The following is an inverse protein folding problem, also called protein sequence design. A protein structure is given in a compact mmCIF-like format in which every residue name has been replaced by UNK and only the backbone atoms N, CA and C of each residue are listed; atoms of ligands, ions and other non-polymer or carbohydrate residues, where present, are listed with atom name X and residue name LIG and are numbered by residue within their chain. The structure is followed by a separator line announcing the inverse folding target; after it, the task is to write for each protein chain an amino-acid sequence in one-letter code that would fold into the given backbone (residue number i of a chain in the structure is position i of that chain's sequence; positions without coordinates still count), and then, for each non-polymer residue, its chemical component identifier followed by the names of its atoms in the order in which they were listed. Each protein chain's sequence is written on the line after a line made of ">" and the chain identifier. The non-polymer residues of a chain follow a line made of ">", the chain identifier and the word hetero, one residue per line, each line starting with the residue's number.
data_IF_936222498142
#
_entry.id   IF_936222498142
#
_cell.length_a   1.000
_cell.length_b   1.000
_cell.length_c   1.000
_cell.angle_alpha   90.00
_cell.angle_beta   90.00
_cell.angle_gamma   90.00
#
_symmetry.space_group_name_H-M   'P 1'
#
loop_
_entity.id
_entity.type
_entity.pdbx_description
1 polymer ?
#
# COMPACT_ATOMS: atom_id res chain seq x y z
N UNK A 1 -23.52 -1.55 15.59
CA UNK A 1 -22.86 -1.95 14.68
C UNK A 1 -23.01 -1.52 12.83
N UNK A 2 -21.72 -0.90 12.48
CA UNK A 2 -21.19 -0.65 11.48
C UNK A 2 -20.88 -1.04 9.85
N UNK A 3 -21.18 -1.62 8.94
CA UNK A 3 -20.96 -2.78 7.78
C UNK A 3 -20.87 -1.11 6.17
N UNK A 4 -19.70 -0.63 6.12
CA UNK A 4 -19.28 -0.03 5.10
C UNK A 4 -18.01 -0.31 4.68
N UNK A 5 -17.45 -0.04 3.41
CA UNK A 5 -16.36 -0.22 3.07
C UNK A 5 -15.79 1.19 2.43
N UNK A 6 -15.91 2.11 3.49
CA UNK A 6 -16.10 3.17 3.60
C UNK A 6 -15.47 3.90 4.47
N UNK A 7 -14.01 3.92 5.32
CA UNK A 7 -13.81 4.10 6.67
C UNK A 7 -14.04 5.93 6.86
N UNK A 8 -14.93 5.93 6.43
CA UNK A 8 -15.15 8.02 6.79
C UNK A 8 -16.62 8.12 6.98
N UNK A 9 -16.94 8.88 8.50
CA UNK A 9 -17.97 9.16 9.09
C UNK A 9 -18.68 10.34 8.53
N UNK A 10 -19.96 9.91 8.05
CA UNK A 10 -20.34 11.06 7.93
C UNK A 10 -21.15 12.38 9.34
N UNK A 11 -20.51 12.95 8.70
CA UNK A 11 -20.84 14.16 9.39
C UNK A 11 -22.30 15.39 9.19
N UNK A 12 -23.02 15.28 9.86
CA UNK A 12 -24.23 15.75 9.46
C UNK A 12 -24.07 17.56 9.42
N UNK A 13 -25.09 18.28 8.72
CA UNK A 13 -25.33 19.52 8.80
C UNK A 13 -25.46 20.12 9.78
N UNK A 14 -25.01 20.64 11.29
CA UNK A 14 -25.76 21.14 12.33
C UNK A 14 -26.12 23.12 12.04
N UNK A 15 -26.55 23.41 12.62
CA UNK A 15 -26.93 24.53 13.14
C UNK A 15 -25.67 25.14 14.27
N UNK A 16 -25.22 25.90 14.07
CA UNK A 16 -23.85 25.95 15.45
C UNK A 16 -24.04 27.43 15.19
N UNK A 17 -23.77 27.87 16.36
CA UNK A 17 -23.68 29.49 17.10
C UNK A 17 -22.02 29.96 17.04
N UNK A 18 -22.17 30.22 16.08
CA UNK A 18 -20.14 30.78 15.99
C UNK A 18 -19.23 29.75 16.23
N UNK A 19 -17.81 30.32 15.95
CA UNK A 19 -16.83 29.43 15.74
C UNK A 19 -15.89 28.58 16.72
N UNK A 20 -16.91 28.93 17.67
CA UNK A 20 -16.23 28.24 19.21
C UNK A 20 -16.78 26.65 19.25
N UNK A 21 -17.47 26.08 18.52
CA UNK A 21 -18.32 24.13 18.84
C UNK A 21 -17.46 23.36 17.92
N UNK A 22 -16.39 22.71 18.67
CA UNK A 22 -15.28 21.60 18.15
C UNK A 22 -16.70 20.51 18.46
N UNK A 23 -16.68 19.62 17.11
CA UNK A 23 -17.09 17.89 17.34
C UNK A 23 -15.92 16.94 17.67
N UNK A 24 -16.18 16.17 18.45
CA UNK A 24 -15.24 14.98 18.54
C UNK A 24 -15.79 13.84 18.45
N UNK A 25 -14.63 12.97 17.61
CA UNK A 25 -14.93 11.66 17.51
C UNK A 25 -13.81 10.85 18.21
N UNK A 26 -14.27 9.70 18.67
CA UNK A 26 -13.45 8.81 19.42
C UNK A 26 -13.25 7.26 19.51
N UNK A 27 -12.35 6.88 19.23
CA UNK A 27 -12.39 5.25 19.50
C UNK A 27 -11.28 4.92 20.03
N UNK A 28 -11.16 3.00 21.06
CA UNK A 28 -10.31 3.07 21.48
C UNK A 28 -9.29 1.95 20.50
N UNK A 29 -8.20 1.38 20.40
CA UNK A 29 -6.91 0.56 19.65
C UNK A 29 -6.52 0.08 20.92
N UNK A 30 -6.64 -1.34 20.28
CA UNK A 30 -5.45 -2.21 21.12
C UNK A 30 -4.20 -2.66 20.43
N UNK A 31 -3.11 -2.23 21.10
CA UNK A 31 -1.99 -2.97 20.59
C UNK A 31 -1.49 -3.65 21.36
N UNK A 32 -0.66 -4.70 20.63
CA UNK A 32 0.01 -5.88 21.29
C UNK A 32 1.51 -5.69 21.74
N UNK A 33 2.45 -4.72 20.85
CA UNK A 33 3.03 -3.91 21.35
C UNK A 33 3.00 -2.31 21.16
N UNK A 34 4.70 -1.90 22.00
CA UNK A 34 4.53 -0.19 21.12
C UNK A 34 4.97 -0.38 19.63
N UNK A 35 4.44 0.25 18.91
CA UNK A 35 4.43 0.93 17.21
C UNK A 35 4.91 1.71 17.39
N UNK A 36 5.84 2.65 16.46
CA UNK A 36 5.35 3.69 15.67
C UNK A 36 4.18 3.39 13.98
N UNK A 37 3.49 4.25 14.08
CA UNK A 37 2.54 4.16 13.33
C UNK A 37 1.93 5.71 12.46
N UNK A 38 2.02 5.45 10.89
CA UNK A 38 1.40 6.72 10.24
C UNK A 38 0.21 6.47 10.48
N UNK A 39 -0.32 7.78 10.36
CA UNK A 39 -1.98 8.01 10.11
C UNK A 39 -2.34 8.64 9.07
N UNK A 40 -3.35 8.57 8.76
CA UNK A 40 -3.98 8.93 7.25
C UNK A 40 -5.62 9.28 7.86
N UNK A 41 -5.23 10.80 7.63
CA UNK A 41 -6.45 11.08 8.24
C UNK A 41 -7.19 12.23 7.26
N UNK A 42 -8.32 12.98 7.40
CA UNK A 42 -9.12 13.96 6.65
C UNK A 42 -10.77 14.34 7.45
N UNK A 43 -10.22 15.80 7.10
CA UNK A 43 -11.60 16.25 8.00
C UNK A 43 -12.14 17.37 6.54
N UNK A 44 -13.52 17.45 6.42
CA UNK A 44 -13.78 19.02 5.87
C UNK A 44 -13.90 20.17 7.20
N UNK A 45 -12.99 21.34 7.17
CA UNK A 45 -13.27 21.59 8.39
C UNK A 45 -11.46 22.11 8.92
N UNK A 46 -11.43 22.66 10.24
CA UNK A 46 -9.93 22.45 10.50
C UNK A 46 -9.98 20.47 11.45
N UNK A 47 -8.79 20.02 11.61
CA UNK A 47 -8.73 18.90 12.58
C UNK A 47 -7.56 19.22 13.43
N UNK A 48 -7.68 18.29 14.50
CA UNK A 48 -7.41 18.30 15.70
C UNK A 48 -6.76 16.92 16.22
N UNK A 49 -6.01 16.18 16.25
CA UNK A 49 -6.13 14.56 16.91
C UNK A 49 -4.68 14.58 17.94
N UNK A 50 -5.78 13.58 18.64
CA UNK A 50 -5.33 13.03 20.00
C UNK A 50 -5.04 11.63 20.21
N UNK A 51 -3.36 11.48 20.77
CA UNK A 51 -3.22 9.96 21.46
C UNK A 51 -3.12 9.86 22.70
N UNK A 52 -4.09 9.42 23.60
CA UNK A 52 -3.97 8.87 25.29
C UNK A 52 -3.78 10.32 25.93
N UNK A 53 -4.82 11.80 25.06
CA UNK A 53 -4.46 13.13 25.38
C UNK A 53 -3.58 13.66 25.21
N UNK A 54 -1.98 13.25 24.65
CA UNK A 54 -1.31 13.81 23.60
C UNK A 54 -1.54 14.42 22.48
N UNK A 55 -1.32 15.83 21.99
CA UNK A 55 -1.75 16.02 20.67
C UNK A 55 -0.67 15.56 19.59
N UNK A 56 -1.15 14.92 18.69
CA UNK A 56 -0.21 14.53 17.70
C UNK A 56 -0.25 14.92 16.67
N UNK A 57 -1.22 15.75 16.30
CA UNK A 57 -1.74 16.38 14.69
C UNK A 57 -2.57 17.50 15.01
N UNK A 58 -2.51 18.68 14.11
CA UNK A 58 -2.93 19.94 14.26
C UNK A 58 -2.99 20.35 12.95
N UNK A 59 -4.13 21.26 12.10
CA UNK A 59 -4.31 21.78 10.81
C UNK A 59 -5.07 22.43 10.85
N UNK A 60 -4.66 24.27 11.63
CA UNK A 60 -5.70 25.15 11.31
C UNK A 60 -6.41 26.03 10.28
N UNK A 61 -5.83 25.06 8.83
CA UNK A 61 -6.59 25.70 7.98
C UNK A 61 -7.57 25.12 7.10
N UNK A 62 -8.86 26.05 7.07
CA UNK A 62 -9.85 25.30 6.82
C UNK A 62 -10.10 24.50 5.45
N UNK A 63 -10.37 23.38 5.10
CA UNK A 63 -10.61 22.82 3.72
C UNK A 63 -11.39 21.53 3.61
N UNK A 64 -11.56 21.74 2.59
CA UNK A 64 -12.92 20.15 1.98
C UNK A 64 -12.28 18.72 2.07
N UNK A 65 -13.42 18.03 2.55
CA UNK A 65 -12.80 16.75 2.84
C UNK A 65 -11.95 16.17 1.48
N UNK A 66 -10.70 15.45 1.25
CA UNK A 66 -9.96 14.79 0.71
C UNK A 66 -9.28 13.81 1.21
N UNK A 67 -9.91 12.16 1.13
CA UNK A 67 -9.29 11.45 1.49
C UNK A 67 -7.72 11.31 1.56
N UNK A 68 -7.02 11.04 3.07
CA UNK A 68 -5.79 10.92 3.26
C UNK A 68 -5.31 12.01 3.38
N UNK A 69 -5.61 13.28 3.22
CA UNK A 69 -4.72 14.28 2.71
C UNK A 69 -3.81 14.54 3.86
N UNK A 70 -4.34 14.47 5.26
CA UNK A 70 -3.33 14.71 6.80
C UNK A 70 -2.81 13.61 6.92
N UNK A 71 -1.24 13.63 6.83
CA UNK A 71 -0.42 12.36 7.48
C UNK A 71 0.58 13.17 8.82
N UNK A 72 0.18 12.28 9.25
CA UNK A 72 1.53 12.12 10.63
C UNK A 72 1.46 11.14 11.32
N UNK A 73 2.93 11.54 12.08
CA UNK A 73 3.01 10.09 12.84
C UNK A 73 2.61 9.87 14.18
N UNK A 74 2.48 9.02 14.70
CA UNK A 74 2.21 9.13 16.60
C UNK A 74 3.06 7.76 16.94
N UNK A 75 3.11 7.22 18.16
CA UNK A 75 2.99 6.08 18.92
C UNK A 75 1.94 5.66 19.24
N UNK A 76 1.61 4.23 19.19
CA UNK A 76 0.87 3.60 19.87
C UNK A 76 1.50 2.61 21.02
N UNK A 77 0.99 2.65 22.37
CA UNK A 77 1.62 2.38 23.36
C UNK A 77 1.05 0.48 23.72
N UNK A 78 1.71 -0.08 23.93
CA UNK A 78 1.30 -1.65 24.68
C UNK A 78 0.24 -1.39 25.13
N UNK A 79 -0.85 -1.83 24.95
CA UNK A 79 -2.48 -1.92 25.10
C UNK A 79 -2.92 -0.99 24.75
N UNK A 80 -4.25 -0.48 25.75
CA UNK A 80 -5.56 0.34 24.75
C UNK A 80 -4.79 1.74 24.70
N UNK A 81 -4.92 2.32 23.17
CA UNK A 81 -4.62 3.57 23.34
C UNK A 81 -6.10 4.23 22.62
N UNK A 82 -6.41 5.22 23.22
CA UNK A 82 -7.67 6.18 22.85
C UNK A 82 -7.49 7.50 21.94
N UNK A 83 -7.66 7.06 20.61
CA UNK A 83 -7.95 8.35 19.32
C UNK A 83 -8.76 9.05 19.39
N UNK A 84 -8.92 10.37 19.62
CA UNK A 84 -9.62 11.48 19.51
C UNK A 84 -9.46 12.57 18.52
N UNK A 85 -10.10 12.93 17.74
CA UNK A 85 -10.69 13.69 16.23
C UNK A 85 -11.36 14.74 16.67
N UNK A 86 -10.12 16.09 16.94
CA UNK A 86 -11.17 17.14 17.10
C UNK A 86 -11.66 17.71 15.61
N UNK A 87 -12.75 18.21 15.34
CA UNK A 87 -12.95 18.76 13.88
C UNK A 87 -13.56 19.90 14.36
N UNK A 88 -13.38 20.82 13.43
CA UNK A 88 -14.50 21.94 13.50
C UNK A 88 -14.86 22.37 11.86
N UNK A 89 -16.29 22.28 11.80
CA UNK A 89 -16.87 21.93 10.56
C UNK A 89 -18.21 23.10 10.46
N UNK A 90 -18.69 24.00 9.11
CA UNK A 90 -20.04 24.92 8.91
C UNK A 90 -20.46 24.55 8.14
N UNK A 91 -20.81 23.09 7.57
CA UNK A 91 -21.04 22.40 6.30
C UNK A 91 -20.56 21.60 6.84
N UNK A 92 -22.37 20.28 5.77
CA UNK A 92 -21.76 18.74 5.84
C UNK A 92 -20.60 18.22 4.92
N UNK A 93 -19.63 17.40 5.97
CA UNK A 93 -18.40 17.15 5.74
C UNK A 93 -18.27 15.66 6.25
N UNK A 94 -17.07 14.91 6.02
CA UNK A 94 -16.97 13.51 6.69
C UNK A 94 -15.11 13.91 6.91
N UNK A 95 -15.04 12.64 8.24
CA UNK A 95 -13.93 12.60 9.30
C UNK A 95 -13.73 10.99 8.84
N UNK A 96 -12.53 10.55 7.93
CA UNK A 96 -11.52 9.80 7.72
C UNK A 96 -10.45 9.98 9.06
N UNK A 97 -10.44 8.42 10.17
CA UNK A 97 -9.02 8.31 10.20
C UNK A 97 -8.16 7.46 10.41
N UNK A 98 -7.41 6.80 9.96
CA UNK A 98 -6.98 5.40 9.73
C UNK A 98 -5.70 5.50 9.97
N UNK A 99 -5.00 4.29 10.46
CA UNK A 99 -3.50 4.58 10.44
C UNK A 99 -3.05 2.83 10.57
N UNK A 100 -1.36 2.99 9.90
CA UNK A 100 -1.07 1.47 9.52
C UNK A 100 0.83 1.75 10.03
N UNK A 101 0.66 0.15 10.63
CA UNK A 101 2.31 -0.09 10.70
C UNK A 101 3.39 1.25 9.83
N UNK A 102 4.69 2.04 10.54
CA UNK A 102 5.21 2.54 10.18
C UNK A 102 6.55 1.64 9.65
N UNK A 103 5.95 0.94 8.42
CA UNK A 103 6.61 -0.61 8.13
C UNK A 103 7.93 0.16 7.06
N UNK A 104 7.63 1.48 6.45
CA UNK A 104 8.87 2.27 6.05
C UNK A 104 9.67 2.73 7.19
N UNK A 105 10.77 2.57 7.63
CA UNK A 105 11.88 3.82 8.05
C UNK A 105 12.63 3.78 6.98
N UNK A 106 13.79 5.20 7.45
CA UNK A 106 14.50 6.29 6.86
C UNK A 106 14.18 6.12 5.27
N UNK A 107 15.08 5.86 4.37
CA UNK A 107 14.85 5.91 3.14
C UNK A 107 13.76 5.99 2.27
N UNK A 108 13.15 5.06 2.50
CA UNK A 108 12.01 4.94 1.59
C UNK A 108 10.38 5.59 1.90
N UNK A 109 10.61 6.21 3.59
CA UNK A 109 9.70 7.19 4.04
C UNK A 109 9.79 8.31 2.65
N UNK A 110 10.95 9.12 2.60
CA UNK A 110 11.41 10.24 2.12
C UNK A 110 11.38 9.61 0.10
N UNK A 111 11.21 8.93 -0.45
CA UNK A 111 10.62 8.04 -1.26
C UNK A 111 8.81 8.00 -1.36
N UNK A 112 8.45 7.20 -0.51
CA UNK A 112 7.07 7.61 0.04
C UNK A 112 6.51 9.21 -0.18
N UNK A 113 7.10 9.84 0.35
CA UNK A 113 6.44 11.22 0.68
C UNK A 113 6.97 12.15 -0.65
N UNK A 114 7.73 12.18 -1.36
CA UNK A 114 8.10 12.85 -2.53
C UNK A 114 6.91 12.08 -3.90
N UNK A 115 6.94 10.36 -3.55
CA UNK A 115 5.83 10.22 -4.95
C UNK A 115 4.49 10.55 -4.47
N UNK A 116 4.22 10.84 -3.09
CA UNK A 116 2.71 11.86 -3.44
C UNK A 116 2.85 12.68 -3.31
N UNK A 117 3.46 13.79 -3.43
CA UNK A 117 3.63 15.46 -3.37
C UNK A 117 3.96 15.52 -5.04
N UNK A 118 5.04 14.30 -4.84
CA UNK A 118 5.25 15.24 -6.72
C UNK A 118 4.53 14.87 -8.02
N UNK A 119 4.95 15.11 -9.11
CA UNK A 119 4.21 14.67 -9.88
C UNK A 119 5.58 14.71 -10.82
N UNK A 120 5.65 13.08 -11.63
CA UNK A 120 6.41 12.00 -12.29
C UNK A 120 6.40 12.54 -14.11
N UNK A 121 7.26 11.99 -14.51
CA UNK A 121 7.24 11.49 -15.98
C UNK A 121 6.62 10.13 -16.27
N UNK A 122 5.60 10.01 -16.49
CA UNK A 122 4.89 8.72 -16.94
C UNK A 122 6.20 8.18 -18.47
N UNK A 123 6.20 8.91 -19.09
CA UNK A 123 6.93 8.07 -20.45
C UNK A 123 8.35 7.55 -19.71
N UNK A 124 8.96 8.61 -18.82
CA UNK A 124 10.04 8.29 -18.45
C UNK A 124 9.54 6.56 -17.20
N UNK A 125 8.77 6.62 -16.54
CA UNK A 125 8.35 5.30 -15.89
C UNK A 125 8.00 4.75 -16.67
N UNK A 126 7.26 4.61 -17.77
CA UNK A 126 6.97 3.22 -18.75
C UNK A 126 8.76 3.12 -19.18
N UNK A 127 9.54 3.57 -19.41
CA UNK A 127 10.81 3.00 -19.76
C UNK A 127 11.42 2.02 -18.53
N UNK A 128 11.10 2.62 -17.28
CA UNK A 128 11.11 2.03 -16.35
C UNK A 128 10.84 0.60 -16.07
N UNK A 129 9.68 0.81 -15.75
CA UNK A 129 8.56 -0.19 -15.95
C UNK A 129 9.07 -1.55 -16.91
N UNK A 130 9.36 -1.09 -18.03
CA UNK A 130 10.10 -1.69 -19.24
C UNK A 130 11.22 -2.65 -18.83
N UNK A 131 12.08 -1.86 -18.49
CA UNK A 131 13.61 -2.05 -18.09
C UNK A 131 13.37 -2.98 -17.41
N UNK A 132 13.43 -4.44 -17.71
CA UNK A 132 14.30 -6.20 -17.72
C UNK A 132 15.66 -6.10 -17.39
N UNK A 133 16.68 -5.22 -17.95
CA UNK A 133 17.87 -5.91 -17.81
C UNK A 133 18.55 -4.68 -16.58
N UNK A 134 18.55 -3.24 -16.38
CA UNK A 134 18.88 -2.68 -15.15
C UNK A 134 17.97 -2.68 -14.19
N UNK A 135 17.14 -1.74 -13.69
CA UNK A 135 16.23 -1.41 -12.43
C UNK A 135 15.29 -1.16 -11.79
N UNK A 136 14.25 -1.36 -13.38
CA UNK A 136 12.96 -1.62 -13.53
C UNK A 136 12.65 -2.95 -13.15
N UNK A 137 12.97 -3.41 -13.46
CA UNK A 137 12.58 -5.30 -13.28
C UNK A 137 11.14 -5.42 -13.54
N UNK A 138 10.44 -4.71 -13.58
CA UNK A 138 8.86 -5.19 -13.35
C UNK A 138 8.09 -5.85 -14.65
N UNK A 139 8.51 -5.74 -15.90
CA UNK A 139 8.09 -6.07 -16.59
C UNK A 139 8.67 -7.64 -16.73
N UNK A 140 9.50 -7.71 -16.04
CA UNK A 140 9.80 -9.61 -15.52
C UNK A 140 8.67 -10.19 -15.54
N UNK A 141 7.95 -9.64 -14.69
CA UNK A 141 6.60 -10.51 -13.69
C UNK A 141 5.54 -10.05 -14.20
N UNK A 142 5.38 -8.74 -13.96
CA UNK A 142 4.03 -8.40 -14.06
C UNK A 142 4.02 -7.49 -16.02
N UNK A 143 2.55 -7.79 -16.05
CA UNK A 143 1.71 -7.48 -17.94
C UNK A 143 1.17 -5.78 -17.54
N UNK A 144 1.24 -5.19 -18.69
CA UNK A 144 0.52 -4.10 -18.86
C UNK A 144 0.20 -4.08 -20.15
N UNK A 145 -1.03 -4.18 -20.59
CA UNK A 145 -1.46 -4.72 -21.76
C UNK A 145 -1.03 -5.95 -22.70
N UNK A 146 -0.07 -5.78 -23.41
CA UNK A 146 0.44 -7.40 -24.05
C UNK A 146 1.92 -7.17 -23.33
N UNK A 147 2.79 -6.35 -22.98
CA UNK A 147 3.82 -6.40 -22.44
C UNK A 147 4.16 -6.65 -21.00
N UNK A 148 5.18 -7.65 -21.02
CA UNK A 148 5.65 -8.21 -19.49
C UNK A 148 5.29 -9.71 -19.67
N UNK A 149 4.91 -10.33 -18.61
CA UNK A 149 4.93 -11.49 -18.21
C UNK A 149 4.12 -11.26 -17.21
N UNK A 150 2.94 -13.17 -16.63
CA UNK A 150 1.97 -13.14 -16.32
C UNK A 150 2.74 -13.86 -14.83
N UNK A 151 3.44 -13.61 -14.11
CA UNK A 151 3.60 -14.28 -12.82
C UNK A 151 3.71 -13.37 -11.38
N UNK A 152 3.43 -12.06 -11.89
CA UNK A 152 2.76 -11.44 -10.79
C UNK A 152 1.73 -10.82 -11.28
N UNK A 153 0.47 -10.03 -10.70
CA UNK A 153 -0.75 -9.26 -11.16
C UNK A 153 -0.67 -8.57 -12.13
N UNK A 154 -1.96 -8.92 -12.98
CA UNK A 154 -1.84 -8.01 -14.31
C UNK A 154 -2.39 -6.51 -13.80
N UNK A 155 -0.89 -5.52 -14.23
CA UNK A 155 -1.55 -4.50 -14.30
C UNK A 155 -2.03 -3.24 -14.80
N UNK A 156 -2.50 -4.05 -16.11
CA UNK A 156 -3.41 -3.33 -16.68
C UNK A 156 -4.41 -2.38 -16.19
N UNK A 157 -5.04 -1.03 -16.25
CA UNK A 157 -6.22 -0.55 -15.29
C UNK A 157 -5.51 -0.48 -14.16
N UNK A 158 -4.30 -0.30 -13.63
CA UNK A 158 -4.22 -0.40 -12.47
C UNK A 158 -4.35 0.60 -11.68
N UNK A 159 -3.84 2.09 -12.35
CA UNK A 159 -4.39 3.15 -11.70
C UNK A 159 -5.98 3.35 -11.52
N UNK A 160 -6.96 2.60 -12.28
CA UNK A 160 -8.39 2.76 -12.10
C UNK A 160 -8.65 1.86 -10.59
N UNK A 161 -8.15 0.99 -10.21
CA UNK A 161 -7.87 -0.11 -9.55
C UNK A 161 -7.81 0.40 -7.84
N UNK A 162 -6.67 0.81 -7.72
CA UNK A 162 -5.96 1.63 -6.70
C UNK A 162 -5.34 3.12 -6.66
N UNK A 163 -5.23 3.32 -5.67
CA UNK A 163 -5.27 5.01 -5.57
C UNK A 163 -3.43 5.07 -5.38
N UNK A 164 -2.95 6.12 -5.84
CA UNK A 164 -1.72 5.97 -5.73
C UNK A 164 -0.88 5.93 -4.55
N UNK A 165 -1.33 6.44 -3.11
CA UNK A 165 -0.79 5.80 -1.96
C UNK A 165 -0.17 4.13 -1.98
N UNK A 166 -1.93 3.28 -2.76
CA UNK A 166 -1.78 1.89 -2.39
C UNK A 166 -0.27 1.78 -3.40
N UNK A 167 -0.63 1.79 -4.71
CA UNK A 167 0.40 1.82 -5.99
C UNK A 167 2.29 1.82 -5.08
N UNK A 168 2.52 3.39 -4.55
CA UNK A 168 3.65 3.71 -3.22
C UNK A 168 4.27 2.66 -2.94
N UNK A 169 3.06 2.15 -1.59
CA UNK A 169 3.30 0.80 -0.79
C UNK A 169 3.34 -0.67 -1.19
N UNK A 170 2.78 -0.45 -2.23
CA UNK A 170 3.25 -1.58 -3.13
C UNK A 170 4.13 -2.47 -3.32
N UNK A 171 4.98 -1.55 -4.32
CA UNK A 171 6.18 -1.26 -4.53
C UNK A 171 7.33 -1.11 -3.82
N UNK A 172 6.89 -0.42 -2.64
CA UNK A 172 8.05 0.09 -1.52
C UNK A 172 8.04 -1.25 -0.58
N UNK A 173 7.40 -2.02 -0.08
CA UNK A 173 6.82 -2.96 0.64
C UNK A 173 5.88 -4.38 -0.01
N UNK A 174 6.67 -5.23 -0.99
CA UNK A 174 6.00 -6.00 -1.70
C UNK A 174 5.36 -7.31 -0.65
N UNK A 175 6.33 -7.34 0.25
CA UNK A 175 5.68 -8.62 1.49
C UNK A 175 4.64 -7.77 2.62
N UNK A 176 4.25 -6.76 2.40
CA UNK A 176 3.13 -5.87 3.35
C UNK A 176 2.05 -6.52 3.19
N UNK A 177 1.39 -6.71 2.23
CA UNK A 177 0.24 -7.20 1.72
C UNK A 177 -0.06 -8.08 0.77
N UNK A 178 0.25 -9.51 0.73
CA UNK A 178 -0.03 -10.52 -0.60
C UNK A 178 -1.30 -11.10 -0.59
N UNK A 179 -1.79 -11.11 -2.15
CA UNK A 179 -2.97 -11.57 -1.92
C UNK A 179 -2.87 -13.26 -2.20
N UNK A 180 -4.12 -13.65 -1.66
CA UNK A 180 -3.55 -15.40 -1.74
C UNK A 180 -3.01 -16.06 -2.98
N UNK A 181 -3.57 -15.41 -4.41
CA UNK A 181 -3.36 -16.28 -5.45
C UNK A 181 -1.82 -15.94 -5.65
N UNK A 182 -1.35 -14.88 -5.24
CA UNK A 182 0.45 -14.19 -5.41
C UNK A 182 1.34 -14.93 -4.33
N UNK A 183 0.68 -15.41 -3.39
CA UNK A 183 1.49 -16.04 -2.19
C UNK A 183 2.85 -16.50 -2.47
N UNK A 184 3.90 -16.49 -2.07
CA UNK A 184 5.34 -17.82 -2.17
C UNK A 184 5.24 -18.47 -2.04
N UNK A 185 5.55 -19.58 -2.57
CA UNK A 185 5.87 -20.85 -2.32
C UNK A 185 6.75 -21.57 -2.09
N UNK A 186 7.46 -22.29 -1.09
CA UNK A 186 9.03 -22.70 -0.68
C UNK A 186 8.16 -24.26 -1.56
N UNK A 187 9.28 -24.78 -2.55
CA UNK A 187 8.62 -26.41 -2.74
C UNK A 187 10.21 -27.45 -2.73
N UNK A 188 10.32 -28.26 -1.82
CA UNK A 188 11.38 -29.38 -1.89
C UNK A 188 10.87 -29.88 -2.53
N UNK A 189 12.09 -30.39 -3.40
CA UNK A 189 11.64 -31.33 -4.43
C UNK A 189 12.21 -32.77 -3.55
N UNK A 190 12.25 -34.63 -4.31
CA UNK A 190 12.78 -35.32 -3.87
C UNK A 190 13.78 -35.49 -4.07
N UNK A 191 14.54 -34.94 -4.67
CA UNK A 191 16.21 -34.78 -5.50
C UNK A 191 16.99 -33.91 -4.84
N UNK A 192 16.33 -33.13 -3.41
CA UNK A 192 16.98 -32.14 -2.59
C UNK A 192 17.04 -30.82 -3.40
N UNK A 193 15.83 -30.45 -4.53
CA UNK A 193 16.70 -29.05 -4.89
C UNK A 193 14.74 -28.53 -4.18
N UNK A 194 15.57 -27.11 -4.04
CA UNK A 194 14.86 -26.21 -3.34
C UNK A 194 14.13 -25.15 -4.41
N UNK A 195 12.74 -25.06 -4.58
CA UNK A 195 12.83 -23.85 -5.58
C UNK A 195 11.16 -22.93 -4.43
N UNK A 196 11.49 -21.83 -5.02
CA UNK A 196 10.69 -20.66 -4.24
C UNK A 196 10.07 -19.63 -5.46
N UNK A 197 8.72 -19.27 -5.27
CA UNK A 197 7.70 -18.60 -6.44
C UNK A 197 6.72 -18.60 -6.02
N UNK A 198 5.89 -18.02 -6.93
CA UNK A 198 4.31 -17.74 -7.39
C UNK A 198 3.77 -19.35 -8.14
N UNK A 199 2.93 -19.46 -7.90
CA UNK A 199 2.15 -20.31 -8.39
C UNK A 199 1.42 -19.69 -9.86
N UNK A 200 2.06 -19.81 -10.80
CA UNK A 200 1.38 -19.01 -12.09
C UNK A 200 0.49 -19.84 -12.99
N UNK A 201 0.55 -21.51 -13.09
CA UNK A 201 -0.42 -22.46 -12.92
C UNK A 201 -0.17 -23.32 -12.15
N UNK A 202 -1.36 -24.50 -11.99
CA UNK A 202 -1.43 -25.73 -11.74
C UNK A 202 -2.45 -26.80 -12.19
N UNK A 203 -1.83 -28.25 -12.51
CA UNK A 203 -3.25 -28.55 -12.85
C UNK A 203 -3.29 -30.32 -11.89
N UNK A 204 -3.76 -31.39 -11.76
CA UNK A 204 -3.39 -32.68 -11.49
C UNK A 204 -2.54 -33.02 -11.32
N UNK A 205 -1.37 -33.01 -11.92
CA UNK A 205 0.30 -33.53 -12.08
C UNK A 205 1.23 -32.74 -12.28
N UNK A 206 0.96 -31.77 -12.34
CA UNK A 206 2.06 -30.14 -12.62
C UNK A 206 1.70 -29.19 -11.83
N UNK A 207 2.50 -28.58 -10.89
CA UNK A 207 3.03 -27.18 -10.26
C UNK A 207 3.74 -26.26 -11.38
N UNK A 208 3.27 -25.52 -11.90
CA UNK A 208 4.32 -24.19 -12.59
C UNK A 208 4.54 -23.03 -11.39
N UNK A 209 5.81 -22.74 -10.96
CA UNK A 209 5.68 -21.67 -10.53
C UNK A 209 6.86 -20.63 -11.28
N UNK A 210 6.65 -19.49 -10.90
CA UNK A 210 7.80 -18.08 -11.24
C UNK A 210 8.57 -17.61 -10.20
N UNK A 211 9.43 -17.48 -10.47
CA UNK A 211 10.85 -17.07 -9.55
C UNK A 211 10.83 -15.66 -9.19
N UNK A 212 11.78 -15.07 -8.78
CA UNK A 212 11.85 -13.62 -8.74
C UNK A 212 12.74 -13.26 -10.08
N UNK A 213 13.63 -13.86 -10.30
CA UNK A 213 14.39 -13.71 -11.58
C UNK A 213 13.43 -13.74 -12.73
N UNK A 214 11.89 -14.39 -13.03
CA UNK A 214 10.55 -14.34 -14.45
C UNK A 214 11.33 -15.23 -14.81
N UNK A 215 12.13 -16.59 -14.17
CA UNK A 215 11.83 -17.64 -14.84
C UNK A 215 10.88 -18.60 -14.06
N UNK A 216 10.28 -19.61 -14.81
CA UNK A 216 9.23 -20.59 -14.80
C UNK A 216 9.91 -21.98 -14.27
N UNK A 217 9.37 -22.71 -13.85
CA UNK A 217 9.88 -23.97 -13.26
C UNK A 217 8.41 -24.58 -13.42
N UNK A 218 8.48 -25.61 -14.22
CA UNK A 218 7.26 -26.76 -14.12
C UNK A 218 8.36 -28.16 -13.48
N UNK A 219 7.51 -28.53 -12.57
CA UNK A 219 7.31 -29.48 -11.09
C UNK A 219 6.47 -30.37 -11.48
N UNK A 220 7.10 -32.04 -11.45
CA UNK A 220 5.25 -32.67 -11.07
C UNK A 220 5.08 -32.92 -9.57
N UNK A 221 3.81 -33.27 -9.62
CA UNK A 221 3.50 -33.39 -7.97
C UNK A 221 4.16 -34.20 -7.45
N UNK A 222 4.43 -35.26 -7.97
CA UNK A 222 5.14 -36.54 -7.70
C UNK A 222 6.53 -36.34 -7.22
N UNK A 223 7.66 -35.70 -7.38
CA UNK A 223 8.61 -35.06 -7.21
C UNK A 223 8.48 -34.19 -6.27
N UNK A 224 7.51 -33.82 -5.57
CA UNK A 224 7.29 -32.28 -4.41
C UNK A 224 7.83 -33.09 -3.26
N UNK A 225 8.32 -33.44 -2.52
CA UNK A 225 8.46 -33.89 -0.89
C UNK A 225 7.87 -32.87 0.06
N UNK A 226 7.72 -31.68 -0.31
CA UNK A 226 7.38 -30.56 0.70
C UNK A 226 6.98 -29.58 -0.08
N UNK A 227 5.51 -28.63 0.66
CA UNK A 227 5.65 -27.37 0.56
C UNK A 227 5.06 -26.46 0.93
N UNK A 228 5.40 -25.32 1.56
CA UNK A 228 4.92 -24.31 2.11
C UNK A 228 4.61 -23.07 1.70
N UNK A 229 3.39 -21.89 2.23
CA UNK A 229 3.13 -20.66 1.86
C UNK A 229 4.28 -19.95 2.92
N UNK A 230 4.78 -18.64 2.22
CA UNK A 230 6.16 -17.90 2.60
C UNK A 230 5.06 -16.37 3.06
N UNK A 231 5.72 -16.23 4.34
CA UNK A 231 5.29 -14.04 4.48
C UNK A 231 5.90 -13.24 3.65
N UNK A 232 6.70 -13.98 3.10
CA UNK A 232 7.67 -12.97 1.87
C UNK A 232 7.32 -13.30 0.61
N UNK A 233 7.14 -11.58 -0.26
CA UNK A 233 6.84 -11.65 -1.40
C UNK A 233 7.65 -12.16 -2.44
N UNK A 234 7.49 -12.79 -3.72
CA UNK A 234 8.55 -13.16 -4.72
C UNK A 234 8.71 -12.49 -5.45
N UNK A 235 7.99 -11.00 -5.60
CA UNK A 235 8.26 -9.39 -5.67
C UNK A 235 9.39 -8.93 -5.41
N UNK A 236 10.46 -8.42 -5.89
CA UNK A 236 11.84 -8.20 -5.07
C UNK A 236 11.46 -6.65 -4.37
N UNK A 237 12.20 -6.71 -3.41
CA UNK A 237 12.17 -5.26 -2.17
C UNK A 237 13.33 -4.43 -2.79
N UNK A 238 13.41 -3.64 -1.87
CA UNK A 238 14.83 -2.69 -2.34
C UNK A 238 14.91 -1.51 -2.90
N UNK A 239 13.79 -1.24 -3.59
CA UNK A 239 13.63 -0.33 -4.70
C UNK A 239 14.44 0.73 -4.72
N UNK A 240 14.89 1.39 -3.56
CA UNK A 240 15.17 2.65 -3.36
C UNK A 240 16.84 1.97 -3.29
N UNK A 241 17.53 0.64 -3.94
CA UNK A 241 18.64 0.06 -3.87
C UNK A 241 18.79 0.52 -5.97
N UNK A 242 17.68 0.92 -6.00
CA UNK A 242 17.74 0.38 -7.73
C UNK A 242 17.28 1.73 -8.41
N UNK A 243 16.17 2.03 -7.70
CA UNK A 243 15.93 3.22 -8.33
C UNK A 243 16.13 4.41 -7.43
N UNK A 244 16.36 5.90 -7.79
CA UNK A 244 16.65 6.79 -7.23
C UNK A 244 15.18 7.59 -6.95
N UNK A 245 15.15 8.42 -6.35
CA UNK A 245 13.93 8.93 -5.78
C UNK A 245 12.90 9.67 -6.69
N UNK A 246 13.28 10.15 -8.17
CA UNK A 246 12.75 10.55 -9.36
C UNK A 246 12.27 9.52 -10.15
N UNK A 247 12.91 8.28 -10.40
CA UNK A 247 13.17 7.17 -11.03
C UNK A 247 11.39 6.71 -10.58
N UNK A 248 11.80 6.45 -9.37
CA UNK A 248 10.59 6.07 -8.37
C UNK A 248 9.60 6.81 -8.52
N UNK A 249 9.17 8.30 -8.69
CA UNK A 249 8.49 9.04 -8.85
C UNK A 249 7.61 8.70 -10.71
N UNK A 250 8.36 9.04 -10.96
CA UNK A 250 8.17 8.77 -12.63
C UNK A 250 7.68 7.19 -12.71
N UNK A 251 7.88 6.26 -12.51
CA UNK A 251 7.35 4.77 -12.39
C UNK A 251 6.19 5.08 -11.58
N UNK A 252 5.91 5.86 -10.26
CA UNK A 252 4.67 5.58 -9.72
C UNK A 252 3.36 6.54 -10.53
N UNK A 253 3.77 7.55 -11.41
CA UNK A 253 3.31 8.54 -12.44
C UNK A 253 2.86 7.86 -13.13
N UNK A 254 3.46 6.87 -13.92
CA UNK A 254 2.99 5.78 -14.89
C UNK A 254 2.20 4.88 -14.72
N UNK A 255 2.22 4.32 -13.82
CA UNK A 255 1.41 3.48 -12.87
C UNK A 255 -0.06 3.73 -12.50
N UNK A 256 -0.03 5.30 -11.85
CA UNK A 256 -1.28 5.99 -11.99
C UNK A 256 -1.97 6.09 -13.04
N UNK A 257 -1.20 6.58 -14.03
CA UNK A 257 -1.43 6.89 -15.55
C UNK A 257 -2.28 5.85 -16.12
N UNK A 258 -2.21 4.83 -15.50
CA UNK A 258 -2.65 3.25 -15.99
C UNK A 258 -4.15 2.83 -16.18
N UNK A 259 -5.03 3.93 -16.77
CA UNK A 259 -6.42 3.94 -16.41
C UNK A 259 -6.85 3.05 -18.01
N UNK A 260 -6.44 2.91 -18.80
CA UNK A 260 -6.97 1.66 -19.53
C UNK A 260 -6.98 0.39 -19.70
N UNK A 261 -7.94 -0.15 -19.31
CA UNK A 261 -8.03 -1.55 -19.64
C UNK A 261 -8.07 -2.55 -20.80
N UNK A 262 -7.46 -1.54 -21.97
CA UNK A 262 -7.54 -2.37 -22.83
C UNK A 262 -6.08 -2.52 -23.56
#
# INVERSE_FOLDING_TARGET
>A
MAAGADPAVVLPRAKVPDEKTVRVAWTDVSSTTDKDVEFLAAAGGRLRVEINGTEVYRRDGVRGFQPNSDRFHAKLNRGVNRLVAWVDWNRPSRLQVRFRDRTLKGVLETYAQRALKEKGDAVLGERIFRDIKRRGLCARCHRIGKTGARIGPDLTGVGRRFSRIHLIEAVLEPSRAIAPSYQTRVVVLESGRVLTGVRVSETPIELTLGDKEGKLHKIMKSEIEEQSVQKISTMPDGVDKRLTQQEFIDLVEFLVSQRSTR
#
